data_IF_788787064460
#
_entry.id   IF_788787064460
#
_cell.length_a   1.000
_cell.length_b   1.000
_cell.length_c   1.000
_cell.angle_alpha   90.00
_cell.angle_beta   90.00
_cell.angle_gamma   90.00
#
_symmetry.space_group_name_H-M   'P 1'
#
loop_
_entity.id
_entity.type
_entity.pdbx_description
1 polymer ?
#
# COMPACT_ATOMS: atom_id res chain seq x y z
N UNK A 1 -21.93 30.67 9.18
CA UNK A 1 -20.40 30.03 9.73
C UNK A 1 -20.15 28.66 8.80
N UNK A 2 -19.24 28.92 7.29
CA UNK A 2 -19.43 27.69 6.94
C UNK A 2 -18.28 27.05 7.32
N UNK A 3 -18.65 25.30 7.95
CA UNK A 3 -18.32 24.76 8.80
C UNK A 3 -17.15 24.26 7.89
N UNK A 4 -15.73 24.45 7.85
CA UNK A 4 -14.74 23.83 7.11
C UNK A 4 -14.84 22.37 6.91
N UNK A 5 -15.69 21.50 6.12
CA UNK A 5 -15.55 20.53 5.47
C UNK A 5 -13.75 20.00 5.56
N UNK A 6 -13.18 18.92 6.79
CA UNK A 6 -12.03 18.59 6.56
C UNK A 6 -11.77 17.96 5.42
N UNK A 7 -10.78 18.50 4.80
CA UNK A 7 -9.95 17.96 3.55
C UNK A 7 -10.11 16.58 3.33
N UNK A 8 -10.69 15.84 2.40
CA UNK A 8 -10.48 14.50 2.62
C UNK A 8 -9.24 14.21 1.84
N UNK A 9 -8.23 13.37 2.59
CA UNK A 9 -6.66 13.01 2.79
C UNK A 9 -6.72 11.65 1.72
N UNK A 10 -6.61 11.69 0.41
CA UNK A 10 -6.44 10.18 -0.32
C UNK A 10 -5.02 9.71 -0.21
N UNK A 11 -4.27 8.85 0.02
CA UNK A 11 -3.20 7.99 -0.36
C UNK A 11 -3.33 6.82 -1.19
N UNK A 12 -3.27 6.90 -2.41
CA UNK A 12 -2.62 5.26 -3.27
C UNK A 12 -1.22 4.64 -2.56
N UNK A 13 -1.47 3.76 -2.37
CA UNK A 13 -0.52 2.85 -1.65
C UNK A 13 0.17 1.44 -2.47
N UNK A 14 1.60 1.41 -2.45
CA UNK A 14 2.22 0.08 -3.04
C UNK A 14 3.12 -0.47 -1.94
N UNK A 15 2.93 -1.95 -2.10
CA UNK A 15 3.67 -2.63 -1.13
C UNK A 15 4.73 -3.79 -2.15
N UNK A 16 5.78 -3.74 -1.61
CA UNK A 16 6.66 -5.14 -2.05
C UNK A 16 6.97 -5.62 -0.49
N UNK A 17 6.85 -6.95 -0.87
CA UNK A 17 7.28 -7.66 0.43
C UNK A 17 7.78 -9.28 0.14
N UNK A 18 8.67 -9.94 0.86
CA UNK A 18 9.28 -11.02 0.67
C UNK A 18 9.10 -12.47 0.12
N UNK A 19 7.87 -12.60 -0.79
CA UNK A 19 7.30 -13.90 -0.88
C UNK A 19 8.16 -14.86 -1.03
N UNK A 20 8.06 -15.52 -0.32
CA UNK A 20 8.53 -16.93 -0.83
C UNK A 20 8.21 -17.90 -2.17
N UNK A 21 8.30 -17.64 -3.17
CA UNK A 21 8.65 -18.44 -4.39
C UNK A 21 8.22 -20.14 -4.09
N UNK A 22 6.90 -20.42 -3.76
CA UNK A 22 6.59 -21.66 -4.00
C UNK A 22 5.64 -21.90 -5.38
N UNK A 23 5.81 -22.59 -6.11
CA UNK A 23 4.95 -22.51 -7.67
C UNK A 23 3.83 -23.75 -7.19
N UNK A 24 3.94 -23.99 -5.83
CA UNK A 24 1.92 -24.82 -5.71
C UNK A 24 1.49 -24.00 -4.63
N UNK A 25 1.40 -22.47 -4.63
CA UNK A 25 1.02 -21.57 -3.67
C UNK A 25 -0.39 -21.48 -3.93
N UNK A 26 -1.46 -22.19 -3.38
CA UNK A 26 -2.68 -22.39 -3.22
C UNK A 26 -3.16 -21.53 -2.65
N UNK A 27 -2.90 -21.00 -1.76
CA UNK A 27 -2.91 -19.50 -1.31
C UNK A 27 -3.37 -18.14 -2.61
N UNK A 28 -3.32 -18.54 -3.65
CA UNK A 28 -3.75 -17.43 -4.54
C UNK A 28 -5.50 -18.08 -4.49
N UNK A 29 -5.89 -19.20 -4.41
CA UNK A 29 -6.78 -20.23 -5.13
C UNK A 29 -8.36 -20.06 -4.37
N UNK A 30 -8.13 -19.31 -2.65
CA UNK A 30 -9.39 -19.20 -1.53
C UNK A 30 -9.27 -18.51 -0.96
N UNK A 31 -9.92 -16.78 -1.25
CA UNK A 31 -9.87 -15.77 -0.39
C UNK A 31 -10.86 -16.67 1.00
N UNK A 32 -10.12 -16.03 2.52
CA UNK A 32 -9.15 -15.13 2.13
C UNK A 32 -7.82 -15.14 2.37
N UNK A 33 -7.19 -14.67 1.69
CA UNK A 33 -5.74 -14.93 1.54
C UNK A 33 -5.37 -14.69 2.58
N UNK A 34 -4.37 -15.23 2.78
CA UNK A 34 -3.21 -15.07 4.15
C UNK A 34 -1.65 -14.77 3.21
N UNK A 35 -1.60 -13.91 3.42
CA UNK A 35 -0.10 -12.96 2.49
C UNK A 35 1.16 -13.14 3.73
N UNK A 36 2.10 -14.64 3.27
CA UNK A 36 3.08 -15.03 4.10
C UNK A 36 4.57 -13.37 3.81
N UNK A 37 5.63 -13.45 4.66
CA UNK A 37 6.12 -13.11 3.97
C UNK A 37 6.50 -11.55 4.83
N UNK A 38 6.96 -10.33 5.23
CA UNK A 38 7.43 -9.49 5.71
C UNK A 38 7.78 -8.29 4.44
N UNK A 39 7.00 -6.99 4.32
CA UNK A 39 7.20 -6.45 4.03
C UNK A 39 9.05 -5.59 3.42
N UNK A 40 9.18 -5.35 2.53
CA UNK A 40 10.43 -4.83 2.30
C UNK A 40 10.64 -3.77 1.49
N UNK A 41 9.72 -2.93 1.15
CA UNK A 41 9.24 -1.65 0.42
C UNK A 41 7.52 -1.33 0.73
N UNK A 42 7.91 0.64 1.29
CA UNK A 42 6.48 1.23 1.08
C UNK A 42 6.40 2.24 -0.09
N UNK A 43 5.65 2.14 -0.92
CA UNK A 43 5.55 3.52 -1.78
C UNK A 43 4.28 3.76 -1.61
N UNK A 44 4.07 5.16 -1.22
CA UNK A 44 2.68 6.04 -1.23
C UNK A 44 2.64 7.14 -2.08
N UNK A 45 1.21 7.90 -1.98
CA UNK A 45 1.10 8.78 -3.15
C UNK A 45 0.11 9.53 -2.26
N UNK A 46 0.12 10.73 -1.87
CA UNK A 46 -0.95 11.76 -1.53
C UNK A 46 -1.64 12.22 -2.44
N UNK A 47 -2.89 12.00 -3.21
CA UNK A 47 -3.55 12.90 -4.14
C UNK A 47 -3.88 14.19 -3.75
N UNK A 48 -4.52 14.81 -4.42
CA UNK A 48 -4.53 16.19 -4.43
C UNK A 48 -6.07 16.31 -4.28
N UNK A 49 -6.59 17.54 -4.43
CA UNK A 49 -8.05 17.46 -4.50
C UNK A 49 -9.00 17.42 -5.58
N UNK A 50 -8.24 17.58 -6.74
CA UNK A 50 -8.72 17.26 -8.14
C UNK A 50 -8.21 15.50 -8.57
N UNK A 51 -7.48 14.64 -7.86
CA UNK A 51 -7.08 13.26 -7.47
C UNK A 51 -6.13 12.96 -8.62
N UNK A 52 -5.49 13.75 -8.85
CA UNK A 52 -3.92 14.13 -9.31
C UNK A 52 -2.87 13.65 -8.42
N UNK A 53 -2.05 12.90 -9.03
CA UNK A 53 -0.76 12.37 -7.70
C UNK A 53 -0.14 13.95 -7.02
N UNK A 54 0.23 13.61 -6.14
CA UNK A 54 0.13 15.15 -5.23
C UNK A 54 2.09 14.59 -4.89
N UNK A 55 2.23 14.66 -3.52
CA UNK A 55 3.35 14.40 -2.45
C UNK A 55 3.90 12.55 -2.20
N UNK A 56 4.62 12.24 -3.17
CA UNK A 56 4.98 10.73 -2.76
C UNK A 56 6.71 10.56 -1.85
N UNK A 57 6.40 9.50 -1.33
CA UNK A 57 7.09 8.75 -0.55
C UNK A 57 7.32 7.23 -0.56
N UNK A 58 8.57 6.85 -0.74
CA UNK A 58 9.08 5.95 -0.99
C UNK A 58 9.63 5.35 0.22
N UNK A 59 10.44 4.06 0.73
CA UNK A 59 10.97 3.57 1.94
C UNK A 59 11.05 1.97 1.68
N UNK A 60 12.35 1.84 1.80
CA UNK A 60 13.31 0.17 1.67
C UNK A 60 13.08 0.11 3.72
N UNK A 61 12.25 -1.46 3.55
CA UNK A 61 12.11 -1.66 5.38
C UNK A 61 13.21 -3.42 5.04
N UNK A 62 13.90 -3.07 6.32
CA UNK A 62 14.41 -3.81 6.81
C UNK A 62 13.91 -4.59 7.04
N UNK A 63 13.98 -6.17 7.20
CA UNK A 63 13.12 -7.28 7.71
C UNK A 63 13.74 -7.54 9.14
N UNK A 64 13.05 -8.11 9.76
CA UNK A 64 13.53 -8.19 11.28
C UNK A 64 14.03 -9.89 11.44
#
# INVERSE_FOLDING_TARGET
MKGTAESMNYVVVDLEWNQAMSSKSSVFNKLPIHLGGEIIQIGAVKLKDDMTPGEEFQIDVKPI
#
